data_IF_179555235155
#
_entry.id   IF_179555235155
#
_cell.length_a   1.000
_cell.length_b   1.000
_cell.length_c   1.000
_cell.angle_alpha   90.00
_cell.angle_beta   90.00
_cell.angle_gamma   90.00
#
_symmetry.space_group_name_H-M   'P 1'
#
loop_
_entity.id
_entity.type
_entity.pdbx_description
1 polymer ?
#
# COMPACT_ATOMS: atom_id res chain seq x y z
N UNK A 1 17.39 -5.74 13.03
CA UNK A 1 18.31 -5.34 11.46
C UNK A 1 17.45 -5.98 10.40
N UNK A 2 16.30 -5.10 10.01
CA UNK A 2 15.86 -5.02 8.60
C UNK A 2 16.28 -5.85 7.83
N UNK A 3 15.60 -7.22 7.39
CA UNK A 3 16.16 -8.17 6.35
C UNK A 3 15.94 -7.64 4.85
N UNK A 4 16.92 -6.94 4.41
CA UNK A 4 16.48 -7.00 2.95
C UNK A 4 15.95 -8.15 1.81
N UNK A 5 14.89 -7.47 1.74
CA UNK A 5 14.24 -8.23 0.90
C UNK A 5 14.63 -8.50 -0.69
N UNK A 6 14.80 -9.71 -1.22
CA UNK A 6 15.20 -9.97 -2.40
C UNK A 6 14.00 -9.74 -3.43
N UNK A 7 14.25 -9.41 -4.68
CA UNK A 7 13.35 -9.26 -5.75
C UNK A 7 13.20 -10.53 -6.34
N UNK A 8 12.16 -11.12 -6.03
CA UNK A 8 11.37 -12.58 -6.51
C UNK A 8 11.56 -12.87 -8.23
N UNK A 9 11.70 -11.63 -8.56
CA UNK A 9 11.93 -11.48 -10.58
C UNK A 9 13.49 -11.88 -10.84
N UNK A 10 14.03 -11.01 -10.16
CA UNK A 10 15.45 -10.31 -10.69
C UNK A 10 16.74 -11.11 -9.51
N UNK A 11 16.45 -11.39 -8.54
CA UNK A 11 17.47 -11.69 -7.07
C UNK A 11 17.94 -10.25 -6.49
N UNK A 12 17.52 -8.97 -7.53
CA UNK A 12 18.04 -7.44 -6.97
C UNK A 12 17.62 -7.06 -5.38
N UNK A 13 18.39 -6.24 -4.49
CA UNK A 13 18.36 -5.32 -3.74
C UNK A 13 16.55 -4.95 -3.68
N UNK A 14 15.90 -4.88 -2.66
CA UNK A 14 14.60 -4.15 -2.54
C UNK A 14 14.80 -2.87 -1.63
N UNK A 15 14.70 -1.78 -2.03
CA UNK A 15 14.78 -0.82 -0.86
C UNK A 15 12.70 -0.82 -0.58
N UNK A 16 12.80 -0.51 0.85
CA UNK A 16 11.96 0.06 1.23
C UNK A 16 10.69 1.68 0.97
N UNK A 17 10.10 1.74 0.84
CA UNK A 17 9.07 2.91 0.71
C UNK A 17 7.37 3.07 1.20
N UNK A 18 6.63 3.96 0.67
CA UNK A 18 5.13 3.94 0.76
C UNK A 18 4.75 4.37 -0.34
N UNK A 19 3.60 3.95 -0.85
CA UNK A 19 2.46 4.30 -1.74
C UNK A 19 1.57 5.65 -0.85
N UNK A 20 1.93 6.75 -1.87
CA UNK A 20 0.92 8.19 -1.65
C UNK A 20 -0.57 8.03 -2.04
N UNK A 21 -1.49 8.43 -1.04
CA UNK A 21 -2.96 8.44 -1.71
C UNK A 21 -3.09 9.85 -1.34
N UNK A 22 -4.21 10.81 -1.67
CA UNK A 22 -4.49 11.94 -1.40
C UNK A 22 -6.10 11.36 -0.62
N UNK A 23 -5.86 12.18 0.79
CA UNK A 23 -7.15 12.23 1.60
C UNK A 23 -8.19 13.12 0.67
N UNK A 24 -9.28 13.46 1.45
CA UNK A 24 -10.69 14.06 0.63
C UNK A 24 -10.45 15.49 0.52
N UNK A 25 -9.53 16.38 1.56
CA UNK A 25 -9.02 17.33 1.53
C UNK A 25 -7.46 17.63 0.50
N UNK A 26 -7.19 16.78 0.08
CA UNK A 26 -6.29 16.97 -0.98
C UNK A 26 -4.92 17.19 -0.47
N UNK A 27 -4.68 16.45 0.99
CA UNK A 27 -3.20 16.07 1.50
C UNK A 27 -2.48 14.81 1.03
N UNK A 28 -1.32 14.64 1.17
CA UNK A 28 -0.66 13.22 0.84
C UNK A 28 -1.15 12.56 2.05
N UNK A 29 -0.92 11.54 2.03
CA UNK A 29 -1.27 10.25 2.96
C UNK A 29 -0.72 9.21 2.72
N UNK A 30 -0.35 8.22 3.97
CA UNK A 30 0.18 6.65 3.37
C UNK A 30 -1.36 6.26 2.39
N UNK A 31 -0.94 5.03 1.63
CA UNK A 31 -2.16 4.61 0.73
C UNK A 31 -2.50 3.34 1.92
N UNK A 32 -3.99 3.38 2.01
CA UNK A 32 -4.27 1.93 2.77
C UNK A 32 -4.67 1.32 2.01
N UNK A 33 -4.81 -0.06 2.47
CA UNK A 33 -5.79 -1.41 2.09
C UNK A 33 -6.60 -1.70 2.87
N UNK A 34 -7.60 -1.55 2.36
CA UNK A 34 -8.90 -2.43 3.20
C UNK A 34 -9.89 -3.46 2.42
N UNK A 35 -9.86 -4.07 3.72
CA UNK A 35 -10.40 -6.24 2.79
C UNK A 35 -11.79 -5.81 1.96
N UNK A 36 -11.93 -6.84 0.67
CA UNK A 36 -12.52 -7.45 0.30
C UNK A 36 -13.36 -6.10 -0.58
N UNK A 37 -14.78 -5.77 -1.41
CA UNK A 37 -14.86 -4.94 -2.40
C UNK A 37 -15.73 -3.84 -1.77
N UNK A 38 -15.43 -3.01 -2.62
CA UNK A 38 -15.96 -1.33 -1.65
C UNK A 38 -17.57 -1.47 -1.66
N UNK A 39 -17.76 -1.26 -0.52
CA UNK A 39 -19.65 -1.46 0.16
C UNK A 39 -20.06 0.42 0.56
N UNK A 40 -21.08 0.77 -0.21
CA UNK A 40 -21.73 1.69 -0.25
C UNK A 40 -22.93 2.11 0.32
N UNK A 41 -23.08 2.75 1.06
CA UNK A 41 -24.51 3.03 1.64
C UNK A 41 -25.70 3.69 0.71
N UNK A 42 -27.09 4.01 0.92
CA UNK A 42 -27.92 4.46 0.44
C UNK A 42 -27.60 5.65 -0.19
N UNK A 43 -26.84 6.63 0.51
CA UNK A 43 -26.51 8.08 0.26
C UNK A 43 -25.53 7.58 -0.96
N UNK A 44 -25.06 6.95 -1.29
CA UNK A 44 -23.76 6.53 -2.31
C UNK A 44 -22.20 6.50 -1.32
N UNK A 45 -22.26 6.92 -0.34
CA UNK A 45 -20.87 7.28 0.72
C UNK A 45 -20.09 5.67 0.80
N UNK A 46 -19.16 5.77 0.68
CA UNK A 46 -18.42 4.41 0.96
C UNK A 46 -18.44 4.30 2.36
N UNK A 47 -18.62 2.52 2.50
CA UNK A 47 -18.30 2.40 4.21
C UNK A 47 -17.32 1.41 4.24
N UNK A 48 -16.49 2.24 5.34
CA UNK A 48 -15.28 2.00 5.51
C UNK A 48 -15.02 1.22 7.34
N UNK A 49 -14.38 0.30 7.91
CA UNK A 49 -14.76 -0.06 9.04
C UNK A 49 -13.14 0.63 9.42
N UNK A 50 -12.47 2.14 9.88
CA UNK A 50 -11.34 2.34 10.13
C UNK A 50 -10.09 1.53 10.84
N UNK A 51 -10.79 0.74 11.70
CA UNK A 51 -9.94 -0.54 12.14
C UNK A 51 -9.33 -1.77 11.30
N UNK A 52 -10.25 -2.12 10.00
CA UNK A 52 -9.48 -2.83 9.26
C UNK A 52 -8.47 -2.09 7.84
N UNK A 53 -8.52 -1.13 8.22
CA UNK A 53 -7.31 -0.28 7.56
C UNK A 53 -5.75 -0.40 8.01
N UNK A 54 -5.64 -0.94 6.81
CA UNK A 54 -3.57 -1.19 6.74
C UNK A 54 -3.30 -0.51 6.26
N UNK A 55 -1.77 0.26 6.54
CA UNK A 55 -0.55 1.01 5.94
C UNK A 55 -0.01 0.01 4.68
N UNK A 56 0.22 0.51 3.73
CA UNK A 56 0.70 0.03 2.64
C UNK A 56 1.88 0.19 2.45
N UNK A 57 2.69 -0.32 2.94
CA UNK A 57 4.59 -0.20 2.50
C UNK A 57 4.76 -0.88 0.84
N UNK A 58 5.62 -0.18 0.92
CA UNK A 58 6.51 -0.98 -0.76
C UNK A 58 7.84 -1.29 -0.67
N UNK A 59 8.20 -2.30 -1.89
CA UNK A 59 9.42 -2.85 -1.46
C UNK A 59 9.49 -2.29 -3.25
N UNK A 60 10.74 -1.40 -3.69
CA UNK A 60 10.90 -1.26 -4.91
C UNK A 60 12.04 -2.01 -5.45
N UNK A 61 12.80 -3.07 -6.11
CA UNK A 61 13.91 -3.18 -7.04
C UNK A 61 14.44 -2.12 -7.35
N UNK A 62 15.61 -2.31 -7.17
CA UNK A 62 16.66 -1.00 -7.37
C UNK A 62 17.04 -1.01 -8.87
N UNK A 63 17.28 -2.49 -9.41
CA UNK A 63 17.80 -3.22 -10.20
C UNK A 63 16.98 -3.45 -11.95
N UNK A 64 15.86 -3.70 -11.60
CA UNK A 64 14.38 -4.60 -12.36
C UNK A 64 13.21 -3.61 -12.57
N UNK A 65 13.20 -2.49 -11.42
CA UNK A 65 11.85 -1.45 -10.96
C UNK A 65 10.49 -2.19 -10.70
N UNK A 66 10.30 -3.16 -10.54
CA UNK A 66 9.71 -3.96 -9.84
C UNK A 66 9.14 -3.61 -8.44
N UNK A 67 7.56 -3.57 -8.26
CA UNK A 67 7.20 -3.18 -6.79
C UNK A 67 6.78 -4.18 -6.14
N UNK A 68 6.62 -4.45 -4.83
CA UNK A 68 5.55 -5.39 -4.83
C UNK A 68 5.08 -4.48 -3.28
N UNK A 69 3.64 -4.49 -3.03
CA UNK A 69 2.80 -3.85 -2.23
C UNK A 69 2.93 -4.69 -0.90
N UNK A 70 2.62 -4.38 0.35
CA UNK A 70 2.52 -4.88 1.26
C UNK A 70 1.79 -4.24 2.36
N UNK A 71 0.18 -4.71 2.99
CA UNK A 71 -0.52 -4.09 4.01
C UNK A 71 -0.15 -4.72 5.30
N UNK A 72 0.68 -3.99 6.15
CA UNK A 72 0.77 -4.18 7.32
C UNK A 72 0.14 -3.60 8.87
#
# INVERSE_FOLDING_TARGET
MESAKSCHKCGGRMAQGISLGRDSGGGQVVAQWYPGKPERNWAGMLMIDKKQLSDVIAYRCERCHLIDFYAE
#
